data_IF_013246182691
#
_entry.id   IF_013246182691
#
_cell.length_a   1.000
_cell.length_b   1.000
_cell.length_c   1.000
_cell.angle_alpha   90.00
_cell.angle_beta   90.00
_cell.angle_gamma   90.00
#
_symmetry.space_group_name_H-M   'P 1'
#
loop_
_entity.id
_entity.type
_entity.pdbx_description
1 polymer ?
#
# COMPACT_ATOMS: atom_id res chain seq x y z
N UNK A 1 -36.98 -17.67 -21.59
CA UNK A 1 -37.53 -17.13 -20.67
C UNK A 1 -36.64 -17.16 -19.20
N UNK A 2 -35.73 -18.49 -19.85
CA UNK A 2 -34.36 -18.44 -18.25
C UNK A 2 -33.82 -17.59 -18.87
N UNK A 3 -33.63 -16.96 -19.46
CA UNK A 3 -31.99 -16.32 -20.32
C UNK A 3 -32.83 -14.39 -19.78
N UNK A 4 -34.07 -14.45 -19.51
CA UNK A 4 -34.32 -13.23 -19.04
C UNK A 4 -34.52 -13.06 -17.48
N UNK A 5 -34.82 -14.46 -16.41
CA UNK A 5 -34.43 -14.56 -15.21
C UNK A 5 -33.35 -14.44 -14.52
N UNK A 6 -32.22 -15.05 -15.69
CA UNK A 6 -30.98 -14.61 -15.55
C UNK A 6 -30.24 -13.28 -15.13
N UNK A 7 -30.80 -12.39 -16.49
CA UNK A 7 -30.30 -11.26 -16.66
C UNK A 7 -30.85 -10.65 -15.28
N UNK A 8 -32.38 -10.48 -14.71
CA UNK A 8 -32.81 -9.60 -13.94
C UNK A 8 -32.33 -10.27 -12.28
N UNK A 9 -31.92 -11.63 -12.07
CA UNK A 9 -30.74 -12.02 -11.08
C UNK A 9 -29.92 -11.44 -11.26
N UNK A 10 -28.76 -11.02 -12.34
CA UNK A 10 -27.73 -10.40 -12.31
C UNK A 10 -27.63 -9.24 -12.07
N UNK A 11 -29.10 -8.45 -12.41
CA UNK A 11 -29.04 -6.72 -12.26
C UNK A 11 -29.79 -6.58 -10.76
N UNK A 12 -30.35 -7.52 -9.98
CA UNK A 12 -30.85 -7.25 -8.77
C UNK A 12 -29.40 -7.82 -7.81
N UNK A 13 -28.57 -8.89 -8.38
CA UNK A 13 -27.50 -8.74 -7.22
C UNK A 13 -25.91 -7.38 -7.65
N UNK A 14 -25.92 -6.88 -8.92
CA UNK A 14 -25.57 -5.46 -9.23
C UNK A 14 -26.02 -4.39 -8.05
N UNK A 15 -27.15 -4.58 -8.06
CA UNK A 15 -27.71 -3.25 -7.22
C UNK A 15 -27.18 -3.29 -5.84
N UNK A 16 -27.46 -4.99 -5.29
CA UNK A 16 -27.16 -5.17 -3.85
C UNK A 16 -26.14 -4.82 -3.55
N UNK A 17 -25.06 -5.67 -4.36
CA UNK A 17 -23.41 -5.02 -4.23
C UNK A 17 -22.84 -3.76 -4.38
N UNK A 18 -23.18 -2.84 -5.31
CA UNK A 18 -23.48 -1.58 -5.56
C UNK A 18 -23.65 -0.84 -4.18
N UNK A 19 -24.93 -1.66 -3.50
CA UNK A 19 -25.42 -0.78 -2.35
C UNK A 19 -24.75 -0.64 -1.02
N UNK A 20 -23.91 -1.85 -1.03
CA UNK A 20 -22.74 -2.27 -0.01
C UNK A 20 -21.46 -1.77 -0.34
N UNK A 21 -21.05 -0.58 -1.57
CA UNK A 21 -19.92 -0.27 -2.00
C UNK A 21 -19.70 0.60 -1.36
N UNK A 22 -18.30 0.62 -0.55
CA UNK A 22 -17.41 1.87 -0.15
C UNK A 22 -17.55 3.44 -1.60
N UNK A 23 -17.84 4.35 -1.15
CA UNK A 23 -17.34 5.39 -1.96
C UNK A 23 -16.15 5.91 -2.45
N UNK A 24 -16.29 6.40 -3.76
CA UNK A 24 -14.54 6.50 -3.77
C UNK A 24 -14.06 6.83 -3.02
N UNK A 25 -14.50 8.35 -2.30
CA UNK A 25 -14.01 9.09 -0.79
C UNK A 25 -13.55 8.60 0.32
N UNK A 26 -14.38 7.57 0.75
CA UNK A 26 -14.11 7.13 1.55
C UNK A 26 -13.28 5.33 0.91
N UNK A 27 -13.32 5.08 0.02
CA UNK A 27 -11.97 3.80 -0.52
C UNK A 27 -10.67 4.54 -0.54
N UNK A 28 -10.46 6.28 -0.74
CA UNK A 28 -9.11 7.27 -1.02
C UNK A 28 -8.86 7.75 0.15
N UNK A 29 -10.17 7.98 1.04
CA UNK A 29 -9.34 7.83 3.02
C UNK A 29 -9.02 7.01 3.68
N UNK A 30 -9.21 5.54 3.18
CA UNK A 30 -8.89 4.40 3.99
C UNK A 30 -7.55 3.98 3.28
N UNK A 31 -7.27 4.55 1.94
CA UNK A 31 -5.43 4.41 1.32
C UNK A 31 -4.94 5.54 2.30
N UNK A 32 -5.40 6.86 2.07
CA UNK A 32 -4.57 7.87 2.97
C UNK A 32 -3.94 7.29 4.42
N UNK A 33 -5.26 6.61 5.10
CA UNK A 33 -5.09 6.24 6.51
C UNK A 33 -4.06 5.00 6.77
N UNK A 34 -4.00 4.11 5.67
CA UNK A 34 -3.24 3.03 5.74
C UNK A 34 -1.88 3.49 5.40
N UNK A 35 -1.41 3.97 4.10
CA UNK A 35 -0.41 4.92 4.32
C UNK A 35 -0.07 5.62 5.29
N UNK A 36 -0.44 6.75 5.70
CA UNK A 36 0.44 7.16 7.14
C UNK A 36 0.51 6.35 8.33
N UNK A 37 -0.47 5.17 8.27
CA UNK A 37 0.02 4.74 9.71
C UNK A 37 0.54 3.85 9.36
N UNK A 38 1.16 3.02 8.16
CA UNK A 38 2.20 2.19 8.27
C UNK A 38 3.44 3.38 7.69
N UNK A 39 3.59 3.97 7.69
CA UNK A 39 4.45 5.40 7.70
C UNK A 39 4.86 5.16 9.21
N UNK A 40 4.34 5.64 9.79
CA UNK A 40 4.45 6.22 11.22
C UNK A 40 5.27 4.56 11.72
N UNK A 41 4.56 3.40 11.85
CA UNK A 41 4.63 2.17 12.02
C UNK A 41 6.03 1.75 11.54
N UNK A 42 6.61 1.87 10.64
CA UNK A 42 7.72 0.94 9.84
C UNK A 42 8.93 2.23 10.49
N UNK A 43 8.11 4.06 10.54
CA UNK A 43 9.51 4.69 11.23
C UNK A 43 9.95 4.52 12.65
N UNK A 44 8.64 3.86 13.54
CA UNK A 44 9.14 3.66 14.85
C UNK A 44 9.32 2.14 14.67
N UNK A 45 9.65 1.00 13.91
CA UNK A 45 10.09 0.17 13.97
C UNK A 45 11.30 0.24 13.33
N UNK A 46 12.05 1.09 12.57
CA UNK A 46 13.51 1.31 12.39
C UNK A 46 14.24 1.99 13.27
N UNK A 47 13.46 3.15 13.91
CA UNK A 47 13.89 3.76 15.31
C UNK A 47 14.22 2.72 16.69
N UNK A 48 13.58 1.66 16.77
CA UNK A 48 13.95 0.22 17.45
C UNK A 48 14.68 -0.60 17.23
N UNK A 49 14.84 -0.57 16.03
CA UNK A 49 15.92 -2.04 15.53
C UNK A 49 17.33 -1.04 15.84
N UNK A 50 17.20 0.40 15.33
CA UNK A 50 18.51 0.89 15.58
C UNK A 50 18.84 1.00 16.51
N UNK A 51 18.31 0.87 17.96
CA UNK A 51 18.62 0.75 19.42
C UNK A 51 18.91 -0.42 19.98
N UNK A 52 18.18 -1.16 19.52
CA UNK A 52 18.05 -2.62 20.16
C UNK A 52 18.84 -4.12 19.02
N UNK A 53 18.55 -3.89 17.58
CA UNK A 53 19.04 -4.91 17.11
C UNK A 53 20.66 -5.41 17.25
N UNK A 54 21.30 -6.14 17.71
CA UNK A 54 22.82 -6.88 17.41
C UNK A 54 22.92 -7.13 15.83
N UNK A 55 23.58 -6.45 15.23
CA UNK A 55 24.35 -5.82 13.77
C UNK A 55 24.88 -7.71 13.46
N UNK A 56 25.41 -8.20 14.70
CA UNK A 56 25.94 -9.92 14.27
C UNK A 56 25.18 -11.03 14.03
N UNK A 57 23.94 -10.33 14.85
CA UNK A 57 22.82 -11.73 14.31
C UNK A 57 22.00 -11.25 13.42
N UNK A 58 21.99 -9.95 12.50
CA UNK A 58 21.07 -10.36 11.90
C UNK A 58 21.67 -10.85 10.20
N UNK A 59 20.30 -11.38 9.99
CA UNK A 59 20.79 -12.03 8.47
C UNK A 59 20.54 -11.18 7.83
N UNK A 60 21.79 -10.28 6.95
CA UNK A 60 21.60 -9.26 6.29
C UNK A 60 21.90 -9.81 4.33
N UNK A 61 20.33 -9.46 4.08
CA UNK A 61 20.51 -9.54 2.90
C UNK A 61 21.10 -8.92 1.76
N UNK A 62 22.22 -9.52 0.88
CA UNK A 62 23.15 -8.93 -0.29
C UNK A 62 22.87 -7.44 -0.67
N UNK A 63 21.14 -7.62 -1.11
CA UNK A 63 20.99 -5.93 -2.01
C UNK A 63 20.26 -4.90 -0.75
N UNK A 64 20.78 -5.11 0.44
CA UNK A 64 20.18 -4.13 1.38
C UNK A 64 21.61 -4.19 2.10
N UNK A 65 22.75 -4.73 2.18
CA UNK A 65 23.99 -4.28 2.02
C UNK A 65 24.62 -3.16 1.31
N UNK A 66 24.80 -3.41 -0.21
CA UNK A 66 24.55 -2.07 -0.99
C UNK A 66 24.36 -1.26 -0.15
N UNK A 67 25.72 -0.20 0.08
CA UNK A 67 26.02 0.99 0.29
C UNK A 67 25.48 2.54 -0.51
N UNK A 68 25.05 2.02 -1.43
CA UNK A 68 24.33 2.85 -2.88
C UNK A 68 22.56 2.68 -2.54
N UNK A 69 22.17 1.39 -1.69
CA UNK A 69 20.99 0.93 -1.97
C UNK A 69 19.89 2.96 -1.19
N UNK A 70 20.05 2.69 0.00
CA UNK A 70 19.30 3.55 0.60
C UNK A 70 19.15 5.18 -0.86
N UNK A 71 20.55 5.29 -0.84
CA UNK A 71 20.46 6.66 -2.54
C UNK A 71 19.40 5.99 -3.71
N UNK A 72 19.59 4.81 -4.29
CA UNK A 72 18.79 4.03 -5.60
C UNK A 72 17.70 4.25 -4.97
N UNK A 73 16.83 3.96 -3.17
CA UNK A 73 15.81 3.94 -3.40
C UNK A 73 15.14 5.49 -3.66
N UNK A 74 15.97 6.12 -2.65
CA UNK A 74 15.22 7.80 -2.57
C UNK A 74 15.33 8.60 -4.46
N UNK A 75 16.29 8.04 -5.19
CA UNK A 75 16.40 8.29 -6.29
C UNK A 75 15.07 8.24 -7.28
N UNK A 76 14.56 6.60 -6.91
CA UNK A 76 13.85 6.38 -7.96
C UNK A 76 12.27 6.51 -6.73
N UNK A 77 12.22 7.12 -5.74
CA UNK A 77 11.23 8.00 -4.99
C UNK A 77 11.16 9.06 -5.76
N UNK A 78 12.03 9.84 -5.26
CA UNK A 78 12.11 11.32 -6.21
C UNK A 78 11.69 11.40 -7.72
N UNK A 79 12.19 10.26 -8.52
CA UNK A 79 11.81 10.56 -9.94
C UNK A 79 10.54 9.93 -10.36
N UNK A 80 9.77 9.31 -9.43
CA UNK A 80 8.47 8.78 -9.60
C UNK A 80 7.44 9.85 -8.77
N UNK A 81 8.00 11.09 -7.97
CA UNK A 81 6.92 12.02 -7.69
C UNK A 81 6.74 13.03 -8.44
N UNK A 82 8.46 13.40 -8.88
CA UNK A 82 8.41 14.52 -9.97
C UNK A 82 7.71 14.27 -11.41
N UNK A 83 7.33 13.10 -11.52
CA UNK A 83 6.15 12.08 -13.02
C UNK A 83 4.85 12.42 -12.72
N UNK A 84 4.39 13.29 -11.24
CA UNK A 84 3.22 12.92 -10.81
C UNK A 84 2.77 14.39 -10.62
N UNK A 85 4.22 15.21 -9.63
CA UNK A 85 4.00 16.57 -9.00
C UNK A 85 5.11 17.03 -9.62
N UNK A 86 4.63 18.04 -10.60
CA UNK A 86 6.14 18.88 -11.12
C UNK A 86 5.85 20.20 -9.71
#
# INVERSE_FOLDING_TARGET
MEIFKLGLRVYENKINKDASDKTLDQKLELIAKNVIINGFITDAIFGIQKETVDKTKVIRNEMVLDPEWPKAVNERVAGKLQEYFK
#
